data_IF_326315312048
#
_entry.id   IF_326315312048
#
_cell.length_a   1.000
_cell.length_b   1.000
_cell.length_c   1.000
_cell.angle_alpha   90.00
_cell.angle_beta   90.00
_cell.angle_gamma   90.00
#
_symmetry.space_group_name_H-M   'P 1'
#
loop_
_entity.id
_entity.type
_entity.pdbx_description
1 polymer ?
#
# COMPACT_ATOMS: atom_id res chain seq x y z
N UNK A 1 2.77 -8.45 -5.14
CA UNK A 1 4.06 -7.38 -4.88
C UNK A 1 5.21 -8.46 -5.85
N UNK A 2 4.94 -9.22 -4.79
CA UNK A 2 6.56 -10.73 -5.32
C UNK A 2 6.42 -10.91 -6.36
N UNK A 3 5.58 -11.54 -7.21
CA UNK A 3 5.31 -11.88 -8.71
C UNK A 3 5.34 -10.57 -9.73
N UNK A 4 5.03 -9.59 -9.39
CA UNK A 4 5.03 -8.60 -10.28
C UNK A 4 5.83 -7.36 -10.60
N UNK A 5 6.46 -7.13 -9.05
CA UNK A 5 7.26 -6.06 -8.48
C UNK A 5 8.93 -6.55 -8.65
N UNK A 6 10.06 -6.29 -9.45
CA UNK A 6 11.43 -5.45 -9.21
C UNK A 6 11.96 -4.51 -8.21
N UNK A 7 12.47 -5.12 -7.94
CA UNK A 7 14.05 -3.70 -7.25
C UNK A 7 12.87 -3.07 -5.88
N UNK A 8 11.67 -3.75 -5.53
CA UNK A 8 10.91 -3.36 -4.17
C UNK A 8 11.53 -2.32 -3.30
N UNK A 9 12.36 -3.05 -2.64
CA UNK A 9 13.32 -2.20 -1.42
C UNK A 9 13.38 -0.57 -1.83
N UNK A 10 14.09 -0.54 -3.38
CA UNK A 10 13.77 0.79 -3.55
C UNK A 10 13.02 1.43 -3.59
N UNK A 11 11.72 1.26 -4.28
CA UNK A 11 10.19 1.87 -4.03
C UNK A 11 9.92 2.62 -3.28
N UNK A 12 8.83 3.39 -3.41
CA UNK A 12 7.74 3.98 -2.55
C UNK A 12 6.65 3.33 -3.20
N UNK A 13 6.09 2.98 -1.66
CA UNK A 13 5.03 2.39 -1.50
C UNK A 13 3.83 3.22 -1.01
N UNK A 14 2.65 3.03 -1.92
CA UNK A 14 1.89 4.05 -1.90
C UNK A 14 0.47 2.80 -1.43
N UNK A 15 -0.46 3.34 -0.18
CA UNK A 15 -1.44 3.29 0.35
C UNK A 15 -2.51 3.50 0.53
N UNK A 16 -3.98 3.35 0.66
CA UNK A 16 -4.89 4.50 1.01
C UNK A 16 -5.35 3.28 1.99
N UNK A 17 -6.56 3.69 2.78
CA UNK A 17 -7.30 2.83 3.63
C UNK A 17 -9.10 3.75 3.82
N UNK A 18 -9.72 3.20 3.88
CA UNK A 18 -11.25 3.03 3.74
C UNK A 18 -11.90 3.38 5.48
N UNK A 19 -11.50 4.26 6.23
CA UNK A 19 -11.34 4.00 7.72
C UNK A 19 -10.92 2.48 8.48
N UNK A 20 -9.40 2.27 8.08
CA UNK A 20 -9.11 1.64 8.79
C UNK A 20 -8.10 1.35 8.63
N UNK A 21 -6.85 2.44 9.63
CA UNK A 21 -5.92 2.88 9.47
C UNK A 21 -4.29 1.70 9.94
N UNK A 22 -5.63 0.96 11.28
CA UNK A 22 -4.19 -0.44 11.89
C UNK A 22 -4.13 -1.34 10.63
N UNK A 23 -5.23 -1.58 10.11
CA UNK A 23 -4.78 -2.78 8.70
C UNK A 23 -3.70 -2.62 7.90
N UNK A 24 -3.83 -1.01 7.72
CA UNK A 24 -2.61 -0.02 6.76
C UNK A 24 -1.33 -0.81 7.15
N UNK A 25 -1.33 -0.18 8.51
CA UNK A 25 -0.04 -0.05 9.11
C UNK A 25 0.10 -1.36 9.47
N UNK A 26 -0.18 -2.62 9.93
CA UNK A 26 -0.02 -3.74 10.15
C UNK A 26 0.49 -4.39 8.42
N UNK A 27 -0.32 -4.02 7.35
CA UNK A 27 0.50 -4.21 6.03
C UNK A 27 1.64 -3.65 5.94
N UNK A 28 1.85 -2.73 6.59
CA UNK A 28 3.06 -1.47 6.40
C UNK A 28 4.43 -2.39 6.43
N UNK A 29 3.70 -3.30 8.11
CA UNK A 29 4.84 -3.58 8.82
C UNK A 29 5.21 -4.72 7.76
N UNK A 30 4.76 -5.45 7.65
CA UNK A 30 4.59 -6.97 6.59
C UNK A 30 5.37 -6.79 5.48
N UNK A 31 5.32 -5.97 4.56
CA UNK A 31 5.70 -5.28 3.38
C UNK A 31 7.11 -4.86 3.76
N UNK A 32 7.48 -3.95 4.77
CA UNK A 32 8.88 -4.09 5.10
C UNK A 32 9.49 -5.10 5.56
N UNK A 33 9.38 -5.86 6.46
CA UNK A 33 9.37 -7.41 6.72
C UNK A 33 9.98 -7.94 5.97
N UNK A 34 8.83 -8.25 4.76
CA UNK A 34 9.56 -9.12 3.77
C UNK A 34 10.16 -8.97 2.31
N UNK A 35 9.94 -7.30 2.04
CA UNK A 35 10.55 -6.53 1.20
C UNK A 35 11.10 -5.86 0.96
N UNK A 36 11.41 -5.33 2.63
CA UNK A 36 12.65 -4.66 2.24
C UNK A 36 12.11 -3.47 2.15
N UNK A 37 11.31 -2.79 1.76
CA UNK A 37 10.53 -1.73 1.26
C UNK A 37 10.39 -0.35 2.53
N UNK A 38 11.26 0.99 2.45
CA UNK A 38 11.69 1.57 3.56
C UNK A 38 10.44 3.00 3.60
N UNK A 39 10.26 3.26 2.25
CA UNK A 39 9.62 4.52 1.94
C UNK A 39 7.67 4.34 1.85
N UNK A 40 6.93 4.61 2.90
CA UNK A 40 5.57 4.80 2.33
C UNK A 40 4.95 6.06 2.42
N UNK A 41 3.94 5.90 1.24
CA UNK A 41 2.65 7.36 1.34
C UNK A 41 1.61 6.09 1.79
N UNK A 42 0.66 6.53 2.85
CA UNK A 42 -0.40 6.20 3.38
C UNK A 42 -1.23 7.23 3.45
N UNK A 43 -2.14 6.91 3.35
CA UNK A 43 -3.79 8.12 3.09
C UNK A 43 -4.77 7.77 3.36
N UNK A 44 -5.95 8.05 3.92
CA UNK A 44 -7.25 7.30 3.51
C UNK A 44 -7.78 8.14 1.99
N UNK A 45 -8.89 7.00 2.03
CA UNK A 45 -9.16 7.01 0.77
C UNK A 45 -10.35 7.89 0.47
N UNK A 46 -10.49 8.48 -0.98
CA UNK A 46 -11.39 9.85 -1.36
C UNK A 46 -12.62 9.19 -1.40
N UNK A 47 -14.10 10.18 -1.12
CA UNK A 47 -14.87 10.06 -0.75
C UNK A 47 -15.83 9.24 -2.09
N UNK A 48 -15.62 10.06 -3.48
CA UNK A 48 -15.80 9.19 -4.70
C UNK A 48 -15.50 7.58 -4.34
N UNK A 49 -14.63 7.13 -4.38
CA UNK A 49 -13.72 5.50 -4.22
C UNK A 49 -14.34 5.01 -3.12
N UNK A 50 -14.44 5.67 -2.22
CA UNK A 50 -14.91 5.29 -0.90
C UNK A 50 -16.63 5.04 -0.78
N UNK A 51 -17.34 5.39 -1.97
CA UNK A 51 -18.41 5.35 -1.78
C UNK A 51 -18.89 4.08 -2.68
N UNK A 52 -18.02 3.66 -3.59
CA UNK A 52 -17.81 2.29 -4.14
C UNK A 52 -17.41 0.71 -3.28
N UNK A 53 -16.27 1.19 -2.47
CA UNK A 53 -15.69 0.63 -2.01
C UNK A 53 -16.07 0.00 -0.72
N UNK A 54 -16.40 1.02 0.32
CA UNK A 54 -16.78 0.96 1.78
C UNK A 54 -15.80 1.46 2.52
N UNK A 55 -16.13 1.24 4.10
CA UNK A 55 -15.06 0.77 4.89
C UNK A 55 -14.63 0.15 5.29
N UNK A 56 -13.08 -0.25 5.52
CA UNK A 56 -12.23 -1.58 5.80
C UNK A 56 -11.55 -1.80 4.36
N UNK A 57 -11.77 -1.22 3.47
CA UNK A 57 -11.09 -1.10 2.10
C UNK A 57 -9.67 -0.91 2.32
N UNK A 58 -8.71 -1.13 1.66
CA UNK A 58 -7.08 -1.32 2.00
C UNK A 58 -6.43 -1.14 0.36
N UNK A 59 -6.27 -0.49 0.25
CA UNK A 59 -5.34 -0.29 -1.24
C UNK A 59 -4.05 -0.04 -1.45
N UNK A 60 -3.33 -1.11 -2.28
CA UNK A 60 -1.63 -0.61 -2.23
C UNK A 60 -1.37 -0.63 -3.86
N UNK A 61 -0.54 0.27 -4.09
CA UNK A 61 0.05 0.50 -5.04
C UNK A 61 1.56 0.51 -5.28
N UNK A 62 2.61 0.07 -6.27
CA UNK A 62 3.74 0.09 -6.44
C UNK A 62 4.22 -0.14 -8.01
N UNK A 63 5.33 -0.28 -8.34
CA UNK A 63 5.54 -0.35 -9.74
C UNK A 63 5.92 -1.40 -9.97
N UNK A 64 5.67 -2.42 -11.40
CA UNK A 64 6.20 -3.31 -11.66
C UNK A 64 7.42 -3.65 -12.02
N UNK A 65 8.21 -2.35 -12.55
CA UNK A 65 9.97 -2.08 -12.75
C UNK A 65 10.04 -0.85 -12.48
N UNK A 66 10.85 -0.23 -11.78
CA UNK A 66 11.42 1.20 -11.97
C UNK A 66 13.06 0.81 -13.32
N UNK A 67 12.51 2.09 -14.23
CA UNK A 67 13.82 1.99 -14.90
C UNK A 67 15.18 3.12 -14.26
#
# INVERSE_FOLDING_TARGET
>A
MEERGKYLKGQTIAMTHGDDLETAEALKALITERFGCEVFIVNTIGAAIGAHTGPGVITLFFLNEVE
#
